data_IF_523071034828
#
_entry.id   IF_523071034828
#
_cell.length_a   1.000
_cell.length_b   1.000
_cell.length_c   1.000
_cell.angle_alpha   90.00
_cell.angle_beta   90.00
_cell.angle_gamma   90.00
#
_symmetry.space_group_name_H-M   'P 1'
#
loop_
_entity.id
_entity.type
_entity.pdbx_description
1 polymer ?
#
# COMPACT_ATOMS: atom_id res chain seq x y z
N UNK A 1 8.34 -23.11 8.41
CA UNK A 1 8.68 -21.54 8.88
C UNK A 1 7.47 -21.25 8.97
N UNK A 2 7.25 -20.34 10.51
CA UNK A 2 5.91 -19.46 10.71
C UNK A 2 6.26 -18.11 10.14
N UNK A 3 4.81 -18.10 9.31
CA UNK A 3 4.71 -16.85 8.90
C UNK A 3 3.53 -15.92 9.41
N UNK A 4 4.16 -14.84 9.77
CA UNK A 4 4.06 -14.24 11.30
C UNK A 4 2.80 -13.06 9.98
N UNK A 5 1.70 -12.37 10.84
CA UNK A 5 1.25 -11.03 9.90
C UNK A 5 1.53 -10.00 10.87
N UNK A 6 1.36 -9.10 10.26
CA UNK A 6 1.51 -7.92 10.73
C UNK A 6 0.73 -6.94 11.25
N UNK A 7 0.26 -7.01 12.45
CA UNK A 7 -0.94 -5.92 12.65
C UNK A 7 -0.94 -5.65 14.07
N UNK A 8 -1.82 -4.53 13.80
CA UNK A 8 -2.03 -3.13 15.37
C UNK A 8 -0.83 -2.98 16.11
N UNK A 9 0.66 -2.77 14.61
CA UNK A 9 1.70 -2.07 15.01
C UNK A 9 2.83 -3.76 15.69
N UNK A 10 2.41 -4.31 15.60
CA UNK A 10 3.32 -5.69 16.20
C UNK A 10 3.09 -6.96 15.08
N UNK A 11 4.59 -7.88 15.33
CA UNK A 11 3.98 -9.04 14.70
C UNK A 11 3.50 -9.98 15.66
N UNK A 12 2.45 -11.00 14.41
CA UNK A 12 1.84 -11.82 15.49
C UNK A 12 2.02 -13.69 14.77
N UNK A 13 2.66 -14.20 15.73
CA UNK A 13 2.67 -15.68 14.86
C UNK A 13 1.74 -16.53 14.92
N UNK A 14 1.56 -17.32 14.20
CA UNK A 14 0.21 -18.29 13.92
C UNK A 14 -0.46 -18.58 14.78
N UNK A 15 -1.42 -18.75 15.19
CA UNK A 15 -2.06 -19.11 16.59
C UNK A 15 -3.68 -19.23 15.97
N UNK A 16 -3.97 -19.89 16.67
CA UNK A 16 -5.70 -20.58 16.52
C UNK A 16 -5.87 -21.58 15.24
N UNK A 17 -7.09 -21.22 14.24
CA UNK A 17 -6.94 -21.86 12.99
C UNK A 17 -5.86 -21.90 12.20
N UNK A 18 -5.03 -22.67 12.12
CA UNK A 18 -3.98 -22.61 11.30
C UNK A 18 -3.83 -23.76 10.01
N UNK A 19 -3.38 -23.56 9.14
CA UNK A 19 -3.32 -23.88 7.62
C UNK A 19 -2.10 -23.80 7.27
N UNK A 20 -1.03 -25.19 6.92
CA UNK A 20 0.04 -25.26 5.74
C UNK A 20 -0.12 -25.27 4.63
N UNK A 21 0.92 -24.19 4.27
CA UNK A 21 1.49 -24.07 2.95
C UNK A 21 2.02 -24.71 2.42
N UNK A 22 1.84 -25.40 0.92
CA UNK A 22 2.86 -25.82 0.20
C UNK A 22 3.37 -25.32 -1.19
N UNK A 23 4.47 -25.60 -1.98
CA UNK A 23 5.12 -25.37 -2.85
C UNK A 23 4.25 -25.78 -3.63
N UNK A 24 3.64 -24.94 -4.66
CA UNK A 24 2.74 -24.65 -5.72
C UNK A 24 3.87 -26.09 -6.65
N UNK A 25 4.59 -25.55 -7.01
CA UNK A 25 5.35 -26.71 -8.01
C UNK A 25 5.74 -28.54 -6.81
N UNK A 26 6.10 -28.29 -6.08
CA UNK A 26 7.07 -29.76 -5.21
C UNK A 26 5.76 -30.48 -4.21
N UNK A 27 4.85 -29.61 -4.05
CA UNK A 27 3.98 -30.05 -2.76
C UNK A 27 4.64 -29.99 -1.58
N UNK A 28 6.04 -29.71 -1.56
CA UNK A 28 6.30 -29.55 0.04
C UNK A 28 5.66 -28.29 0.61
N UNK A 29 5.86 -28.83 2.07
CA UNK A 29 5.28 -27.78 3.39
C UNK A 29 6.15 -26.85 3.27
N UNK A 30 6.00 -25.34 3.09
CA UNK A 30 6.67 -24.48 3.08
C UNK A 30 6.55 -23.32 4.66
N UNK A 31 5.70 -23.46 4.84
CA UNK A 31 5.28 -22.81 6.30
C UNK A 31 3.59 -22.46 6.71
N UNK A 32 3.61 -21.90 7.86
CA UNK A 32 2.19 -22.27 8.72
C UNK A 32 1.86 -21.37 8.44
N UNK A 33 0.43 -20.52 8.08
CA UNK A 33 -0.52 -19.34 8.76
C UNK A 33 -1.34 -19.51 9.49
N UNK A 34 -2.11 -18.40 10.34
CA UNK A 34 -2.95 -18.56 11.28
C UNK A 34 -4.07 -16.94 11.24
N UNK A 35 -5.22 -17.41 11.27
CA UNK A 35 -6.21 -16.73 11.02
C UNK A 35 -6.67 -16.17 12.78
N UNK A 36 -6.39 -16.02 13.43
CA UNK A 36 -6.63 -15.34 14.76
C UNK A 36 -6.64 -14.06 15.01
N UNK A 37 -6.49 -12.94 14.05
CA UNK A 37 -6.45 -11.72 14.30
C UNK A 37 -7.53 -10.97 14.33
N UNK A 38 -7.84 -10.09 15.09
CA UNK A 38 -8.92 -9.43 15.24
C UNK A 38 -9.37 -8.74 14.32
N UNK A 39 -10.20 -8.52 13.03
CA UNK A 39 -9.96 -7.81 11.80
C UNK A 39 -11.08 -6.26 12.63
N UNK A 40 -12.08 -6.80 13.29
CA UNK A 40 -12.92 -5.28 13.88
C UNK A 40 -11.67 -4.25 14.55
N UNK A 41 -10.86 -4.65 15.46
CA UNK A 41 -9.65 -4.07 16.28
C UNK A 41 -8.27 -3.32 15.22
N UNK A 42 -8.46 -4.36 14.21
CA UNK A 42 -7.65 -3.77 13.07
C UNK A 42 -8.24 -2.60 12.06
N UNK A 43 -9.50 -2.79 11.85
CA UNK A 43 -10.41 -2.00 11.29
C UNK A 43 -10.43 -0.83 12.52
N UNK A 44 -10.28 -0.85 13.42
CA UNK A 44 -10.39 0.32 14.74
C UNK A 44 -9.46 1.22 14.35
N UNK A 45 -7.83 0.92 14.19
CA UNK A 45 -6.80 0.97 14.77
C UNK A 45 -6.68 2.24 13.01
N UNK A 46 -6.90 0.98 12.14
CA UNK A 46 -6.91 1.96 10.77
C UNK A 46 -7.32 3.07 10.71
N UNK A 47 -8.58 2.85 10.89
CA UNK A 47 -9.29 4.54 10.82
C UNK A 47 -8.92 5.89 12.24
N UNK A 48 -8.61 4.85 13.50
CA UNK A 48 -8.11 6.12 14.46
C UNK A 48 -7.04 6.48 14.31
N UNK A 49 -5.94 5.99 14.34
CA UNK A 49 -4.54 5.83 14.46
C UNK A 49 -3.89 6.24 13.08
N UNK A 50 -3.82 5.18 12.11
CA UNK A 50 -3.36 5.06 10.74
C UNK A 50 -3.99 6.58 9.72
N UNK A 51 -5.33 6.15 9.80
CA UNK A 51 -5.84 7.57 9.27
C UNK A 51 -6.17 8.87 9.39
N UNK A 52 -5.61 8.99 10.57
CA UNK A 52 -5.36 10.26 11.57
C UNK A 52 -3.55 10.83 11.03
N UNK A 53 -2.96 9.61 10.95
CA UNK A 53 -1.82 10.32 11.30
C UNK A 53 -1.51 10.40 9.87
N UNK A 54 -2.13 9.40 8.76
CA UNK A 54 -2.22 10.01 6.97
C UNK A 54 -2.92 11.87 6.84
N UNK A 55 -3.88 12.16 7.49
CA UNK A 55 -3.87 13.08 7.43
C UNK A 55 -3.34 14.42 7.94
N UNK A 56 -2.35 13.70 8.67
CA UNK A 56 -1.76 14.90 9.18
C UNK A 56 -0.40 15.16 8.26
N UNK A 57 0.08 14.22 7.47
CA UNK A 57 1.34 14.23 6.12
C UNK A 57 0.35 15.01 4.70
N UNK A 58 0.93 15.79 4.53
CA UNK A 58 0.79 16.32 2.97
C UNK A 58 1.25 15.76 1.82
N UNK A 59 0.91 15.61 0.70
CA UNK A 59 1.06 14.86 -0.32
C UNK A 59 2.72 14.55 -0.75
N UNK A 60 3.57 15.66 -0.22
CA UNK A 60 5.24 15.27 -0.64
C UNK A 60 5.66 14.80 0.37
N UNK A 61 5.08 14.67 1.69
CA UNK A 61 5.42 13.37 2.62
C UNK A 61 4.88 12.45 2.62
N UNK A 62 3.77 11.86 2.05
CA UNK A 62 3.27 10.47 1.77
C UNK A 62 3.94 10.18 0.48
N UNK A 63 4.39 11.04 -0.58
CA UNK A 63 5.78 10.92 -1.44
C UNK A 63 6.90 10.49 -1.31
N UNK A 64 7.26 10.88 -0.45
CA UNK A 64 8.67 10.92 0.12
C UNK A 64 8.62 9.29 1.18
N UNK A 65 7.13 8.71 1.92
CA UNK A 65 7.36 7.29 2.36
C UNK A 65 7.25 6.34 1.10
N UNK A 66 6.36 6.78 0.05
CA UNK A 66 6.26 6.03 -0.69
C UNK A 66 7.68 5.46 -1.44
N UNK A 67 8.28 6.57 -1.88
CA UNK A 67 9.78 6.43 -2.58
C UNK A 67 11.44 5.64 -1.76
N UNK A 68 10.58 5.66 -0.01
CA UNK A 68 11.42 5.30 0.96
C UNK A 68 10.94 3.65 0.98
N UNK A 69 10.00 3.18 0.89
CA UNK A 69 9.51 2.03 0.58
C UNK A 69 9.89 1.35 -0.72
N UNK A 70 10.07 2.46 -2.10
CA UNK A 70 10.16 1.33 -3.23
C UNK A 70 11.72 1.51 -3.41
N UNK A 71 12.38 2.24 -2.41
CA UNK A 71 13.81 1.86 -2.27
C UNK A 71 14.21 0.37 -1.67
N UNK A 72 13.81 0.31 -0.38
CA UNK A 72 13.94 -0.35 0.63
C UNK A 72 13.37 -2.04 -0.34
N UNK A 73 12.06 -2.20 -0.76
CA UNK A 73 11.71 -3.21 -1.57
C UNK A 73 13.06 -3.81 -2.60
N UNK A 74 13.41 -2.60 -3.53
CA UNK A 74 14.20 -2.53 -4.30
C UNK A 74 15.90 -3.20 -4.31
N UNK A 75 16.31 -2.53 -2.94
CA UNK A 75 17.23 -3.34 -1.97
C UNK A 75 17.43 -4.11 -1.94
N UNK A 76 16.12 -5.16 -1.83
CA UNK A 76 15.68 -6.28 -1.26
C UNK A 76 15.22 -7.29 -2.46
N UNK A 77 14.89 -6.67 -3.67
CA UNK A 77 13.85 -8.01 -4.54
C UNK A 77 14.92 -9.22 -4.96
N UNK A 78 15.90 -9.19 -4.66
CA UNK A 78 16.70 -10.59 -4.79
C UNK A 78 16.03 -11.26 -3.71
N UNK A 79 15.84 -11.17 -2.73
CA UNK A 79 15.58 -11.71 -1.49
C UNK A 79 13.46 -12.27 -2.12
N UNK A 80 13.24 -11.32 -2.68
CA UNK A 80 11.61 -11.80 -3.27
C UNK A 80 11.59 -13.04 -4.25
N UNK A 81 12.82 -12.24 -4.94
CA UNK A 81 13.18 -13.47 -6.27
C UNK A 81 12.94 -15.41 -5.59
N UNK A 82 13.68 -15.11 -4.88
CA UNK A 82 13.83 -16.26 -4.08
C UNK A 82 12.89 -16.50 -3.50
N UNK A 83 11.55 -16.00 -3.27
CA UNK A 83 9.69 -16.71 -2.86
C UNK A 83 9.13 -17.28 -4.55
N UNK A 84 9.52 -16.77 -5.06
CA UNK A 84 8.90 -16.91 -6.81
C UNK A 84 8.38 -18.25 -6.84
N UNK A 85 9.93 -19.05 -6.95
CA UNK A 85 9.77 -20.98 -7.12
C UNK A 85 8.68 -21.48 -6.19
N UNK A 86 8.47 -20.94 -4.85
CA UNK A 86 7.43 -21.51 -4.05
C UNK A 86 5.98 -21.10 -4.46
N UNK A 87 5.71 -19.90 -5.42
CA UNK A 87 4.45 -19.71 -6.01
C UNK A 87 4.30 -20.20 -7.41
N UNK A 88 5.14 -21.16 -7.59
CA UNK A 88 5.11 -21.53 -9.07
C UNK A 88 5.27 -20.71 -9.73
N UNK A 89 5.95 -19.49 -10.19
CA UNK A 89 5.77 -18.22 -10.73
C UNK A 89 7.63 -18.82 -11.71
N UNK A 90 7.52 -18.45 -12.85
CA UNK A 90 8.85 -18.24 -13.63
C UNK A 90 9.52 -16.66 -13.14
N UNK A 91 10.93 -16.85 -13.28
CA UNK A 91 11.11 -15.93 -13.52
C UNK A 91 10.56 -14.34 -13.86
N UNK A 92 10.35 -14.53 -15.15
CA UNK A 92 9.69 -13.70 -15.89
C UNK A 92 8.74 -13.00 -15.40
N UNK A 93 7.08 -13.94 -14.74
CA UNK A 93 6.09 -13.63 -13.91
C UNK A 93 6.95 -12.83 -12.71
N UNK A 94 7.91 -13.23 -11.92
CA UNK A 94 8.44 -12.51 -11.05
C UNK A 94 9.17 -11.17 -10.69
N UNK A 95 9.65 -11.05 -12.42
CA UNK A 95 9.80 -9.91 -12.84
C UNK A 95 8.95 -8.72 -12.90
N UNK A 96 7.36 -9.02 -13.43
CA UNK A 96 6.67 -8.39 -14.05
C UNK A 96 5.69 -8.09 -12.28
N UNK A 97 6.12 -8.95 -11.43
CA UNK A 97 5.14 -8.47 -9.98
C UNK A 97 5.95 -7.87 -9.26
N UNK A 98 6.71 -8.21 -8.84
CA UNK A 98 8.73 -7.69 -8.10
C UNK A 98 8.99 -6.57 -8.48
N UNK A 99 9.40 -6.23 -10.39
CA UNK A 99 10.21 -4.95 -10.44
C UNK A 99 9.11 -3.81 -10.98
N UNK A 100 7.62 -4.50 -11.64
CA UNK A 100 6.52 -3.94 -11.55
C UNK A 100 5.88 -3.16 -10.58
N UNK A 101 5.84 -4.34 -9.50
CA UNK A 101 5.27 -3.63 -8.27
C UNK A 101 6.00 -2.38 -7.69
N UNK A 102 7.62 -2.13 -7.32
CA UNK A 102 8.25 -1.41 -7.12
C UNK A 102 7.89 -0.36 -7.97
N UNK A 103 8.29 -0.66 -9.29
CA UNK A 103 8.03 0.08 -10.34
C UNK A 103 6.78 1.20 -10.14
N UNK A 104 5.72 0.60 -9.99
CA UNK A 104 4.61 1.18 -9.88
C UNK A 104 4.61 2.23 -7.97
N UNK A 105 4.97 1.72 -7.51
CA UNK A 105 5.29 2.73 -5.91
C UNK A 105 5.89 3.84 -6.26
N UNK A 106 7.09 3.81 -7.19
CA UNK A 106 7.71 4.75 -7.68
C UNK A 106 7.10 5.89 -8.44
N UNK A 107 6.22 5.26 -9.36
CA UNK A 107 5.52 6.28 -10.04
C UNK A 107 4.82 6.77 -9.60
N UNK A 108 3.96 6.18 -8.48
CA UNK A 108 3.09 7.26 -7.54
C UNK A 108 3.87 8.33 -6.16
N UNK A 109 4.85 7.66 -6.14
CA UNK A 109 5.60 8.72 -5.09
C UNK A 109 6.49 9.54 -6.02
N UNK A 110 6.28 9.69 -7.92
CA UNK A 110 6.96 11.08 -8.43
C UNK A 110 5.83 11.82 -8.66
N UNK A 111 4.44 11.51 -8.95
CA UNK A 111 3.90 11.75 -9.30
C UNK A 111 2.72 12.99 -8.22
N UNK A 112 2.76 11.87 -6.92
CA UNK A 112 2.63 12.46 -5.49
C UNK A 112 3.44 13.66 -5.53
N UNK A 113 5.04 14.03 -6.10
CA UNK A 113 5.76 14.97 -5.50
C UNK A 113 5.67 15.83 -6.60
N UNK A 114 5.67 15.58 -7.72
CA UNK A 114 5.89 16.39 -9.16
C UNK A 114 4.28 17.24 -9.46
N UNK A 115 3.27 16.49 -9.41
CA UNK A 115 2.00 17.10 -9.70
C UNK A 115 0.68 17.14 -8.83
N UNK A 116 1.21 17.07 -7.45
CA UNK A 116 0.51 17.50 -6.35
C UNK A 116 1.19 18.75 -5.47
N UNK A 117 0.81 19.48 -4.79
CA UNK A 117 0.89 20.67 -4.07
C UNK A 117 1.83 20.01 -3.01
N UNK A 118 2.58 20.88 -2.31
CA UNK A 118 3.11 20.54 -0.98
C UNK A 118 2.13 20.90 0.35
N UNK A 119 1.31 20.23 0.40
CA UNK A 119 0.43 20.78 1.05
C UNK A 119 -0.69 19.32 1.72
N UNK A 120 -2.02 19.62 1.67
CA UNK A 120 -3.05 18.29 2.14
C UNK A 120 -4.54 19.01 1.24
N UNK A 121 -4.22 20.10 0.68
CA UNK A 121 -5.58 20.20 -0.23
C UNK A 121 -4.81 20.21 -1.59
N UNK A 122 -5.76 19.52 -2.77
CA UNK A 122 -5.42 20.13 -4.03
C UNK A 122 -6.33 20.65 -4.75
N UNK A 123 -6.37 22.26 -5.20
CA UNK A 123 -7.50 22.44 -6.13
C UNK A 123 -7.10 22.56 -7.52
N UNK A 124 -8.20 21.65 -7.93
CA UNK A 124 -8.50 21.01 -9.45
C UNK A 124 -8.68 22.69 -10.17
N UNK A 125 -7.77 22.80 -11.03
CA UNK A 125 -8.76 23.46 -11.92
C UNK A 125 -8.98 25.01 -11.67
N UNK A 126 -9.23 25.81 -12.43
CA UNK A 126 -10.38 27.18 -12.17
C UNK A 126 -11.19 27.01 -11.65
N UNK A 127 -12.15 28.43 -11.22
CA UNK A 127 -13.64 28.21 -10.94
C UNK A 127 -14.60 28.08 -12.00
N UNK A 128 -15.02 27.10 -12.15
CA UNK A 128 -16.41 26.84 -13.15
C UNK A 128 -17.46 27.75 -13.19
N UNK A 129 -18.03 28.22 -14.05
CA UNK A 129 -19.01 28.79 -14.05
C UNK A 129 -20.31 27.84 -14.42
N UNK A 130 -21.24 27.46 -13.74
CA UNK A 130 -22.05 26.09 -13.77
C UNK A 130 -23.52 26.85 -14.01
N UNK A 131 -23.96 28.37 -13.83
CA UNK A 131 -25.25 28.78 -14.69
C UNK A 131 -24.87 29.87 -15.48
N UNK A 132 -25.83 29.83 -16.33
CA UNK A 132 -26.24 31.09 -17.33
C UNK A 132 -25.47 32.61 -16.74
N UNK A 133 -26.01 32.64 -15.59
CA UNK A 133 -26.24 34.38 -15.28
C UNK A 133 -24.52 34.01 -14.12
N UNK A 134 -24.51 33.25 -14.30
CA UNK A 134 -22.86 33.57 -12.91
C UNK A 134 -22.95 33.17 -11.50
N UNK A 135 -24.80 33.16 -10.92
CA UNK A 135 -24.70 33.32 -9.98
C UNK A 135 -24.51 31.63 -9.04
N UNK A 136 -24.11 30.69 -9.56
CA UNK A 136 -23.91 29.23 -9.57
C UNK A 136 -22.36 28.83 -9.73
N UNK A 137 -21.16 28.93 -9.04
CA UNK A 137 -19.73 28.77 -9.42
C UNK A 137 -19.08 27.44 -8.69
N UNK A 138 -18.26 26.81 -9.29
CA UNK A 138 -18.06 25.43 -8.88
C UNK A 138 -16.35 25.17 -8.67
N UNK A 139 -15.85 24.64 -7.85
CA UNK A 139 -14.14 24.56 -8.16
C UNK A 139 -14.30 22.51 -7.65
N UNK A 140 -13.64 21.60 -8.05
CA UNK A 140 -13.28 21.13 -7.37
C UNK A 140 -11.85 20.97 -6.56
N UNK A 141 -11.80 20.37 -5.43
CA UNK A 141 -11.01 20.29 -3.93
C UNK A 141 -11.05 18.67 -3.64
N UNK A 142 -9.81 18.46 -3.52
CA UNK A 142 -9.28 17.47 -3.50
C UNK A 142 -9.04 17.35 -1.99
N UNK A 143 -9.37 16.74 -0.63
CA UNK A 143 -9.14 17.05 0.99
C UNK A 143 -8.91 15.46 1.09
N UNK A 144 -7.97 15.39 1.89
CA UNK A 144 -7.50 13.72 2.88
C UNK A 144 -8.94 13.51 3.96
N UNK A 145 -9.62 12.49 3.07
CA UNK A 145 -10.67 11.96 4.31
C UNK A 145 -10.36 10.87 5.24
N UNK A 146 -11.03 10.28 5.42
CA UNK A 146 -11.18 8.81 6.24
C UNK A 146 -10.48 8.15 5.14
N UNK A 147 -9.44 7.05 5.03
CA UNK A 147 -9.84 5.84 3.82
C UNK A 147 -10.32 4.54 4.53
#
# INVERSE_FOLDING_TARGET
MNIESYALEEWHSPHGDTKTLYASASGSPIGIIGSSLDTEKMIRHAKTVGGENLRQMGFHERAKILKALANYLSDRKEELYELNPLTGATRKDGWIDIDGGIGTVRVYASKGRKEMPDGKVYVDGAVEQLSRKGSFLGQHIHVPKQG
#
